data_IF_587315615979
#
_entry.id   IF_587315615979
#
_cell.length_a   1.000
_cell.length_b   1.000
_cell.length_c   1.000
_cell.angle_alpha   90.00
_cell.angle_beta   90.00
_cell.angle_gamma   90.00
#
_symmetry.space_group_name_H-M   'P 1'
#
loop_
_entity.id
_entity.type
_entity.pdbx_description
1 polymer ?
#
# COMPACT_ATOMS: atom_id res chain seq x y z
N UNK A 1 -11.55 4.15 6.96
CA UNK A 1 -11.23 3.50 6.56
C UNK A 1 -10.31 2.33 6.33
N UNK A 2 -10.26 0.94 6.76
CA UNK A 2 -8.72 0.56 6.44
C UNK A 2 -8.32 0.74 5.47
N UNK A 3 -6.86 0.67 5.18
CA UNK A 3 -6.09 1.10 3.77
C UNK A 3 -5.89 -0.20 4.10
N UNK A 4 -6.21 -0.50 2.22
CA UNK A 4 -6.43 -1.57 1.49
C UNK A 4 -5.17 -1.41 0.72
N UNK A 5 -4.31 -2.83 -0.07
CA UNK A 5 -3.14 -2.42 -0.93
C UNK A 5 -3.41 -1.41 -2.31
N UNK A 6 -4.87 -1.70 -2.66
CA UNK A 6 -5.75 -1.00 -3.86
C UNK A 6 -5.97 0.54 -3.52
N UNK A 7 -6.06 0.66 -2.30
CA UNK A 7 -5.86 2.50 -2.21
C UNK A 7 -4.98 2.86 -1.95
N UNK A 8 -3.61 2.23 -1.34
CA UNK A 8 -3.02 2.60 -1.68
C UNK A 8 -1.94 2.86 -2.64
N UNK A 9 -2.12 1.78 -3.59
CA UNK A 9 -1.29 1.78 -4.95
C UNK A 9 -1.99 3.03 -5.51
N UNK A 10 -3.52 3.28 -5.56
CA UNK A 10 -4.18 4.25 -6.62
C UNK A 10 -3.88 5.64 -6.19
N UNK A 11 -3.50 5.76 -4.39
CA UNK A 11 -3.08 7.39 -4.36
C UNK A 11 -1.60 6.81 -5.07
N UNK A 12 -1.00 6.14 -4.87
CA UNK A 12 0.59 6.20 -5.40
C UNK A 12 0.97 6.68 -6.51
N UNK A 13 -0.18 6.00 -7.81
CA UNK A 13 -0.11 6.11 -9.06
C UNK A 13 -1.04 7.41 -9.16
N UNK A 14 -1.52 8.39 -8.55
CA UNK A 14 -1.78 10.00 -8.56
C UNK A 14 -1.36 10.96 -8.25
N UNK A 15 -0.27 10.69 -7.45
CA UNK A 15 0.55 11.62 -6.69
C UNK A 15 1.62 12.06 -7.61
N UNK A 16 2.31 13.20 -7.91
CA UNK A 16 3.30 13.61 -8.35
C UNK A 16 4.56 13.16 -7.69
N UNK A 17 5.13 12.62 -8.01
CA UNK A 17 6.11 11.67 -7.80
C UNK A 17 7.25 11.37 -8.19
N UNK A 18 8.45 11.44 -8.28
CA UNK A 18 9.50 11.00 -9.27
C UNK A 18 9.38 9.74 -9.49
N UNK A 19 10.00 9.29 -10.82
CA UNK A 19 9.69 7.69 -10.91
C UNK A 19 10.40 6.49 -10.03
N UNK A 20 11.74 7.14 -9.36
CA UNK A 20 12.62 6.41 -8.29
C UNK A 20 11.18 6.43 -6.65
N UNK A 21 10.68 7.59 -6.88
CA UNK A 21 9.96 7.92 -5.55
C UNK A 21 8.76 6.39 -5.73
N UNK A 22 8.28 6.63 -7.10
CA UNK A 22 6.89 5.64 -7.30
C UNK A 22 7.23 4.37 -7.35
N UNK A 23 8.42 4.03 -7.47
CA UNK A 23 9.14 2.55 -7.52
C UNK A 23 9.59 2.38 -5.90
N UNK A 24 10.32 3.22 -4.82
CA UNK A 24 10.23 2.79 -3.69
C UNK A 24 8.76 3.15 -3.22
N UNK A 25 7.95 3.52 -3.06
CA UNK A 25 6.62 3.54 -2.52
C UNK A 25 5.52 1.79 -2.56
N UNK A 26 6.36 1.60 -4.08
CA UNK A 26 5.84 0.30 -4.33
C UNK A 26 6.27 -0.70 -3.76
N UNK A 27 7.86 -0.88 -3.44
CA UNK A 27 8.32 -1.50 -2.93
C UNK A 27 8.09 -1.36 -1.03
N UNK A 28 7.87 -0.55 -0.68
CA UNK A 28 7.15 -0.42 0.39
C UNK A 28 5.75 -1.16 0.65
N UNK A 29 5.11 -0.76 -0.04
CA UNK A 29 3.62 -1.01 -0.22
C UNK A 29 3.86 -3.07 -0.06
N UNK A 30 4.50 -3.50 -0.86
CA UNK A 30 4.89 -5.00 -1.08
C UNK A 30 5.33 -5.60 0.20
N UNK A 31 5.60 -5.00 1.06
CA UNK A 31 6.33 -5.18 2.54
C UNK A 31 5.50 -5.34 3.63
N UNK A 32 4.36 -4.17 3.64
CA UNK A 32 3.48 -3.92 4.53
C UNK A 32 2.92 -5.37 4.92
N UNK A 33 2.55 -5.53 6.37
CA UNK A 33 1.88 -6.31 7.35
C UNK A 33 0.55 -5.82 6.60
N UNK A 34 -0.18 -6.99 6.41
CA UNK A 34 -2.12 -6.97 6.05
C UNK A 34 -2.74 -7.67 7.20
N UNK A 35 -1.97 -8.18 8.12
CA UNK A 35 -2.45 -8.38 9.55
C UNK A 35 -1.90 -8.42 10.56
N UNK A 36 -2.11 -7.85 12.07
CA UNK A 36 -1.99 -7.51 13.08
C UNK A 36 -0.97 -8.64 13.69
N UNK A 37 0.51 -8.31 14.07
CA UNK A 37 1.14 -9.08 14.71
C UNK A 37 2.02 -10.08 13.64
N UNK A 38 1.52 -9.82 12.53
CA UNK A 38 2.38 -10.17 11.56
C UNK A 38 3.85 -10.05 11.08
N UNK A 39 4.61 -10.67 11.38
CA UNK A 39 6.57 -10.28 11.83
C UNK A 39 6.68 -9.58 12.89
N UNK A 40 5.78 -9.25 14.02
CA UNK A 40 5.26 -8.51 15.10
C UNK A 40 4.85 -7.33 14.63
N UNK A 41 4.61 -6.71 13.35
CA UNK A 41 4.53 -5.31 13.47
C UNK A 41 2.82 -5.24 13.13
N UNK A 42 2.56 -4.23 13.56
CA UNK A 42 0.94 -3.80 13.60
C UNK A 42 0.68 -3.76 11.90
N UNK A 43 -0.60 -3.76 11.28
CA UNK A 43 -1.48 -3.52 9.92
C UNK A 43 -0.81 -2.08 9.68
N UNK A 44 -0.61 -2.23 8.38
CA UNK A 44 -0.27 -1.20 7.51
C UNK A 44 1.34 -1.07 7.83
N UNK A 45 1.87 -1.61 8.41
CA UNK A 45 3.62 -0.89 8.56
C UNK A 45 4.16 -2.19 8.26
N UNK A 46 5.39 -1.58 7.42
CA UNK A 46 6.78 -2.30 6.88
C UNK A 46 7.88 -1.70 7.53
N UNK A 47 8.37 -3.12 7.41
CA UNK A 47 9.79 -3.06 8.70
C UNK A 47 11.21 -2.96 7.44
N UNK A 48 12.16 -2.12 7.52
CA UNK A 48 13.44 -2.47 6.40
C UNK A 48 14.62 -1.27 7.47
N UNK A 49 15.83 -2.28 6.96
CA UNK A 49 16.64 -1.09 7.55
C UNK A 49 17.25 -0.41 6.16
N UNK A 50 17.49 0.66 6.11
CA UNK A 50 18.25 1.90 5.36
C UNK A 50 19.48 1.10 4.76
N UNK A 51 20.07 -0.13 4.65
CA UNK A 51 20.71 -0.47 3.81
C UNK A 51 20.39 -1.38 3.04
N UNK A 52 19.27 -2.52 3.25
CA UNK A 52 18.82 -3.70 2.57
C UNK A 52 17.90 -2.57 1.44
N UNK A 53 17.02 -1.44 2.50
CA UNK A 53 16.07 -0.34 1.49
C UNK A 53 16.92 -0.42 0.35
N UNK A 54 18.38 0.71 0.34
CA UNK A 54 19.20 1.13 -0.55
C UNK A 54 19.68 -0.07 -1.45
N UNK A 55 19.73 -1.16 -0.98
CA UNK A 55 20.15 -2.20 -1.94
C UNK A 55 19.22 -3.35 -2.72
N UNK A 56 17.91 -2.84 -2.18
CA UNK A 56 16.85 -3.17 -2.74
C UNK A 56 16.75 -2.53 -4.35
N UNK A 57 16.64 -1.67 -3.72
CA UNK A 57 16.56 -0.29 -4.83
C UNK A 57 17.92 0.00 -5.85
N UNK A 58 18.91 -0.52 -5.49
CA UNK A 58 19.98 -0.36 -6.21
C UNK A 58 20.80 1.43 -6.47
N UNK A 59 20.31 1.56 -5.26
CA UNK A 59 21.01 2.82 -5.20
C UNK A 59 21.99 3.15 -4.02
N UNK A 60 22.22 4.65 -4.12
CA UNK A 60 22.94 4.97 -2.72
C UNK A 60 21.87 5.23 -1.46
N UNK A 61 22.74 5.40 -0.01
CA UNK A 61 21.95 6.01 0.88
C UNK A 61 21.37 7.18 0.65
N UNK A 62 22.53 8.07 0.38
CA UNK A 62 22.22 9.78 0.28
C UNK A 62 20.68 9.80 -0.61
N UNK A 63 20.75 9.21 -1.81
CA UNK A 63 19.99 9.18 -3.00
C UNK A 63 18.35 8.56 -1.95
N UNK A 64 18.92 7.11 -1.67
CA UNK A 64 17.46 6.70 -0.58
C UNK A 64 17.12 7.87 0.70
N UNK A 65 17.64 8.57 0.71
CA UNK A 65 17.12 10.09 1.96
C UNK A 65 16.42 10.76 1.46
N UNK A 66 16.89 11.60 -0.17
CA UNK A 66 15.87 12.62 -1.16
C UNK A 66 14.51 11.55 -0.98
N UNK A 67 14.63 10.43 -1.57
CA UNK A 67 13.31 9.45 -1.86
C UNK A 67 12.40 9.12 -1.29
N UNK A 68 13.18 9.29 0.23
CA UNK A 68 12.26 9.25 1.80
C UNK A 68 11.39 10.14 2.29
N UNK A 69 12.66 11.65 2.12
CA UNK A 69 12.00 12.75 2.33
C UNK A 69 10.91 13.48 0.93
N UNK A 70 11.28 12.88 -0.37
CA UNK A 70 9.93 13.13 -1.09
C UNK A 70 8.55 12.43 -0.74
N UNK A 71 8.86 11.36 -0.41
CA UNK A 71 7.48 10.53 -0.52
C UNK A 71 6.89 11.02 1.59
N UNK A 72 7.70 11.50 1.89
CA UNK A 72 7.43 12.28 3.83
C UNK A 72 6.60 13.70 2.97
N UNK A 73 7.20 13.95 2.35
CA UNK A 73 6.73 15.66 1.47
C UNK A 73 5.21 15.41 0.80
N UNK A 74 5.06 14.41 0.16
CA UNK A 74 4.24 14.00 -0.66
C UNK A 74 2.78 13.81 -0.06
N UNK A 75 1.92 13.66 -0.74
CA UNK A 75 0.03 13.29 -0.85
C UNK A 75 0.32 12.05 0.22
N UNK A 76 1.25 11.19 -0.08
CA UNK A 76 1.18 9.71 1.24
C UNK A 76 1.92 9.69 2.34
N UNK A 77 2.22 10.88 2.64
CA UNK A 77 2.63 11.32 4.08
C UNK A 77 3.49 9.99 4.54
N UNK A 78 4.56 9.58 4.05
CA UNK A 78 5.38 8.24 4.57
C UNK A 78 5.70 8.89 6.17
N UNK A 79 5.45 8.16 7.14
CA UNK A 79 5.61 8.19 8.49
C UNK A 79 7.12 7.37 8.19
N UNK A 80 7.98 7.40 9.22
CA UNK A 80 9.19 6.59 9.71
C UNK A 80 9.70 6.46 11.11
N UNK A 81 9.55 5.47 11.80
CA UNK A 81 9.78 5.26 12.96
C UNK A 81 11.09 4.41 13.44
N UNK A 82 11.45 4.93 14.58
CA UNK A 82 12.70 3.76 15.14
C UNK A 82 12.31 3.53 16.37
N UNK A 83 11.89 1.77 16.20
CA UNK A 83 11.81 1.41 17.49
C UNK A 83 12.53 1.31 17.90
N UNK A 84 12.88 2.01 19.65
CA UNK A 84 14.35 1.92 20.91
C UNK A 84 15.39 0.87 19.86
N UNK A 85 16.67 1.18 19.31
CA UNK A 85 17.85 0.32 19.21
C UNK A 85 18.54 1.02 17.98
N UNK A 86 20.14 1.13 17.92
CA UNK A 86 20.56 1.69 16.80
C UNK A 86 20.59 0.16 15.79
N UNK A 87 20.65 -0.63 15.74
CA UNK A 87 20.05 -1.94 15.03
C UNK A 87 18.92 -2.33 14.65
N UNK A 88 17.67 -1.62 15.33
CA UNK A 88 16.39 -2.19 14.91
C UNK A 88 16.35 -1.25 13.24
N UNK A 89 15.37 -1.98 12.59
CA UNK A 89 14.72 -1.32 11.41
C UNK A 89 14.05 -0.50 11.50
N UNK A 90 13.99 0.33 10.83
CA UNK A 90 12.71 1.50 10.42
C UNK A 90 11.73 0.60 10.10
N UNK A 91 10.40 0.86 10.93
CA UNK A 91 9.10 0.80 10.84
C UNK A 91 8.68 2.25 9.64
N UNK A 92 8.04 1.44 8.62
CA UNK A 92 7.02 2.70 7.60
C UNK A 92 5.82 2.29 7.03
N UNK A 93 4.64 3.56 7.17
CA UNK A 93 3.45 3.63 7.27
C UNK A 93 3.16 4.84 6.63
N UNK A 94 2.54 4.58 5.63
CA UNK A 94 1.51 5.79 4.86
C UNK A 94 0.04 6.47 5.84
N UNK A 95 0.54 7.52 6.36
CA UNK A 95 -0.40 8.27 7.05
C UNK A 95 -1.18 9.25 6.53
N UNK A 96 -1.05 9.36 5.02
CA UNK A 96 -2.01 9.96 4.44
C UNK A 96 -3.86 8.91 4.63
N UNK A 97 -4.05 8.00 4.80
CA UNK A 97 -5.02 7.22 5.39
C UNK A 97 -5.39 6.65 6.56
N UNK A 98 -4.22 7.40 7.69
CA UNK A 98 -5.04 7.38 9.34
C UNK A 98 -6.07 8.36 9.41
N UNK A 99 -6.47 9.49 8.54
CA UNK A 99 -7.33 10.95 8.75
C UNK A 99 -8.47 10.30 8.38
N UNK A 100 -8.51 9.36 7.54
CA UNK A 100 -9.58 9.01 6.39
C UNK A 100 -11.07 8.29 7.43
N UNK A 101 -11.22 8.96 8.53
CA UNK A 101 -12.46 8.68 9.52
C UNK A 101 -13.44 9.55 8.99
N UNK A 102 -13.27 10.44 8.24
CA UNK A 102 -14.44 11.55 8.09
C UNK A 102 -14.76 12.43 6.80
N UNK A 103 -13.95 12.23 6.05
CA UNK A 103 -14.26 13.24 4.09
C UNK A 103 -13.45 12.40 3.13
N UNK A 104 -14.38 11.65 2.33
CA UNK A 104 -14.76 11.74 1.43
C UNK A 104 -15.00 10.30 1.05
N UNK A 105 -16.38 10.62 0.78
CA UNK A 105 -17.35 9.74 0.05
C UNK A 105 -17.48 11.11 -1.56
N UNK A 106 -16.55 9.83 -2.38
CA UNK A 106 -16.72 10.01 -3.56
C UNK A 106 -16.94 8.58 -4.34
N UNK A 107 -18.21 8.11 -3.95
CA UNK A 107 -19.09 7.39 -4.90
C UNK A 107 -18.65 7.88 -6.09
N UNK A 108 -17.97 7.23 -6.81
CA UNK A 108 -18.16 7.48 -8.64
C UNK A 108 -18.50 6.67 -9.43
N UNK A 109 -19.91 6.46 -9.47
CA UNK A 109 -20.52 6.70 -11.04
C UNK A 109 -20.56 5.16 -11.36
N UNK A 110 -22.36 5.00 -11.23
CA UNK A 110 -22.88 3.96 -11.49
C UNK A 110 -22.72 3.99 -13.12
N UNK A 111 -21.79 2.63 -13.05
CA UNK A 111 -21.47 1.95 -14.01
C UNK A 111 -21.73 0.77 -14.94
N UNK A 112 -22.92 0.69 -15.04
CA UNK A 112 -23.80 -0.27 -15.90
C UNK A 112 -23.33 -1.84 -15.78
N UNK A 113 -23.42 -2.66 -14.75
CA UNK A 113 -23.28 -4.25 -15.20
C UNK A 113 -24.95 -4.54 -15.35
N UNK A 114 -25.41 -4.14 -15.96
CA UNK A 114 -26.79 -4.74 -16.70
C UNK A 114 -26.72 -6.53 -16.61
N UNK A 115 -27.10 -7.53 -16.08
CA UNK A 115 -27.07 -8.83 -15.73
C UNK A 115 -27.47 -9.08 -16.99
N UNK A 116 -27.19 -9.57 -17.97
CA UNK A 116 -27.90 -9.95 -19.26
C UNK A 116 -27.71 -11.51 -19.16
N UNK A 117 -28.71 -12.10 -18.81
CA UNK A 117 -29.07 -13.40 -18.35
C UNK A 117 -28.59 -14.49 -19.82
N UNK A 118 -28.02 -15.51 -19.36
CA UNK A 118 -29.08 -17.05 -19.99
C UNK A 118 -28.43 -18.30 -19.37
N UNK A 119 -29.54 -18.30 -18.57
CA UNK A 119 -30.59 -19.58 -18.87
C UNK A 119 -30.09 -20.85 -19.28
N UNK A 120 -30.57 -21.85 -18.05
CA UNK A 120 -30.52 -23.17 -18.57
C UNK A 120 -29.73 -24.04 -19.04
N UNK A 121 -29.12 -25.01 -18.12
CA UNK A 121 -29.06 -26.62 -18.65
C UNK A 121 -29.08 -27.65 -17.58
N UNK A 122 -29.86 -27.70 -16.80
CA UNK A 122 -29.39 -28.64 -15.48
C UNK A 122 -30.07 -30.07 -15.95
N UNK A 123 -29.33 -31.00 -16.58
CA UNK A 123 -29.28 -32.24 -17.21
C UNK A 123 -30.19 -33.28 -15.36
N UNK A 124 -31.10 -32.87 -15.16
CA UNK A 124 -32.00 -34.22 -14.34
C UNK A 124 -31.88 -35.28 -15.25
N UNK A 125 -30.87 -36.25 -14.39
CA UNK A 125 -31.32 -37.91 -14.23
C UNK A 125 -31.71 -38.34 -13.12
N UNK A 126 -32.70 -39.17 -13.66
CA UNK A 126 -33.92 -40.01 -13.13
C UNK A 126 -34.36 -40.89 -14.42
N UNK A 127 -34.10 -42.13 -13.62
CA UNK A 127 -33.91 -43.70 -14.62
C UNK A 127 -33.83 -44.65 -14.06
N UNK A 128 -35.18 -45.13 -12.72
CA UNK A 128 -35.52 -46.64 -12.60
C UNK A 128 -34.25 -47.32 -11.64
#
# INVERSE_FOLDING_TARGET
MEPTTGLILRRITQTELSVSAHKLATVILDAIAWKEGFNGLSRGTAAFTLADLACKMNISRQYLTELLAELEASELELRREKPNGKFAPWLFRFAAFDAEGDDQDVESGTGDTSLSRDKDNKTVFSGQ
#
